data_IF_495151875564
#
_entry.id   IF_495151875564
#
_cell.length_a   1.000
_cell.length_b   1.000
_cell.length_c   1.000
_cell.angle_alpha   90.00
_cell.angle_beta   90.00
_cell.angle_gamma   90.00
#
_symmetry.space_group_name_H-M   'P 1'
#
loop_
_entity.id
_entity.type
_entity.pdbx_description
1 polymer ?
#
# COMPACT_ATOMS: atom_id res chain seq x y z
N UNK A 1 15.20 -22.68 -15.18
CA UNK A 1 16.62 -21.72 -14.89
C UNK A 1 15.96 -20.33 -13.82
N UNK A 2 14.62 -19.91 -14.71
CA UNK A 2 13.88 -18.66 -13.78
C UNK A 2 12.99 -19.07 -13.11
N UNK A 3 12.62 -20.09 -12.91
CA UNK A 3 10.83 -20.42 -11.81
C UNK A 3 11.88 -20.51 -10.40
N UNK A 4 13.15 -20.59 -10.43
CA UNK A 4 13.99 -20.75 -8.73
C UNK A 4 14.36 -19.21 -8.57
N UNK A 5 14.54 -18.24 -9.46
CA UNK A 5 14.68 -17.21 -8.76
C UNK A 5 13.13 -16.20 -8.32
N UNK A 6 11.95 -16.45 -9.07
CA UNK A 6 10.94 -16.27 -9.14
C UNK A 6 10.68 -16.60 -7.47
N UNK A 7 10.62 -18.68 -6.74
CA UNK A 7 10.26 -18.38 -5.33
C UNK A 7 11.65 -17.54 -4.32
N UNK A 8 12.79 -17.45 -4.71
CA UNK A 8 13.65 -17.09 -4.29
C UNK A 8 13.15 -15.29 -3.53
N UNK A 9 12.54 -14.75 -4.55
CA UNK A 9 12.49 -13.18 -4.24
C UNK A 9 11.06 -13.34 -3.55
N UNK A 10 10.22 -14.49 -3.73
CA UNK A 10 8.79 -14.95 -2.82
C UNK A 10 9.28 -15.02 -1.48
N UNK A 11 10.37 -15.61 -1.27
CA UNK A 11 10.92 -15.82 -0.09
C UNK A 11 11.34 -14.80 0.69
N UNK A 12 12.22 -13.89 0.28
CA UNK A 12 12.63 -13.04 0.74
C UNK A 12 11.71 -11.93 0.95
N UNK A 13 10.49 -11.87 0.38
CA UNK A 13 9.83 -11.00 0.86
C UNK A 13 8.98 -11.21 1.75
N UNK A 14 8.67 -12.53 1.92
CA UNK A 14 8.15 -13.32 3.61
C UNK A 14 8.79 -13.20 4.74
N UNK A 15 10.80 -12.80 4.61
CA UNK A 15 11.22 -12.87 5.58
C UNK A 15 11.59 -11.45 6.12
N UNK A 16 11.28 -10.25 5.36
CA UNK A 16 11.33 -9.06 5.75
C UNK A 16 10.17 -8.51 6.55
N UNK A 17 8.95 -9.36 6.89
CA UNK A 17 7.74 -8.76 7.37
C UNK A 17 7.64 -9.36 8.88
N UNK A 18 8.61 -10.01 9.78
CA UNK A 18 8.54 -10.50 10.40
C UNK A 18 8.71 -9.71 11.90
N UNK A 19 8.06 -9.13 12.90
CA UNK A 19 8.17 -8.68 13.89
C UNK A 19 9.01 -9.32 14.55
N UNK A 20 9.38 -8.77 15.33
CA UNK A 20 11.11 -9.75 15.90
C UNK A 20 10.20 -10.44 17.07
N UNK A 21 11.08 -11.43 16.90
CA UNK A 21 11.21 -13.06 18.39
C UNK A 21 10.63 -12.39 19.87
N UNK A 22 9.65 -13.09 20.50
CA UNK A 22 10.40 -13.19 21.74
C UNK A 22 10.86 -14.77 22.04
N UNK A 23 11.68 -15.28 22.69
CA UNK A 23 11.79 -16.35 22.96
C UNK A 23 10.74 -17.37 23.63
N UNK A 24 10.77 -19.01 23.24
CA UNK A 24 10.21 -19.69 23.94
C UNK A 24 10.45 -20.21 25.38
N UNK A 25 9.34 -20.47 26.24
CA UNK A 25 9.96 -21.53 27.06
C UNK A 25 9.72 -21.13 28.86
N UNK A 26 8.10 -21.42 29.15
CA UNK A 26 7.90 -21.73 30.70
C UNK A 26 6.18 -22.28 30.26
N UNK A 27 6.17 -23.22 30.88
CA UNK A 27 4.72 -23.63 30.58
C UNK A 27 3.29 -22.83 31.23
N UNK A 28 2.28 -23.61 31.33
CA UNK A 28 0.93 -23.26 31.80
C UNK A 28 0.54 -22.91 33.15
N UNK A 29 0.64 -22.12 33.61
CA UNK A 29 0.56 -21.50 34.93
C UNK A 29 -0.42 -20.96 35.23
N UNK A 30 -1.73 -21.69 35.73
CA UNK A 30 -2.88 -21.62 35.76
C UNK A 30 -3.47 -20.11 36.24
N UNK A 31 -4.57 -19.56 36.20
CA UNK A 31 -4.85 -18.42 36.62
C UNK A 31 -5.37 -18.63 38.37
N UNK A 32 -4.06 -18.79 38.98
CA UNK A 32 -4.21 -18.41 40.39
C UNK A 32 -5.31 -17.32 40.81
N UNK A 33 -6.23 -17.74 41.76
CA UNK A 33 -7.59 -17.15 42.45
C UNK A 33 -7.51 -15.26 42.57
N UNK A 34 -8.22 -14.50 41.54
CA UNK A 34 -8.25 -13.15 42.09
C UNK A 34 -7.98 -12.82 43.02
N UNK A 35 -6.45 -12.49 42.96
CA UNK A 35 -6.64 -11.27 44.62
C UNK A 35 -7.69 -10.39 44.16
N UNK A 36 -8.62 -10.06 45.06
CA UNK A 36 -9.81 -9.40 45.36
C UNK A 36 -8.50 -7.90 45.90
N UNK A 37 -8.47 -6.76 45.33
CA UNK A 37 -7.79 -5.24 45.19
C UNK A 37 -8.54 -5.81 46.86
N UNK A 38 -8.33 -5.68 47.58
CA UNK A 38 -8.94 -4.96 49.34
C UNK A 38 -8.38 -3.56 49.09
N UNK A 39 -9.70 -2.56 48.51
CA UNK A 39 -9.90 -1.58 49.00
C UNK A 39 -9.20 -1.32 50.20
N UNK A 40 -8.36 -0.81 50.21
CA UNK A 40 -7.56 -0.72 51.74
C UNK A 40 -8.10 0.39 51.74
N UNK A 41 -9.18 0.62 53.01
CA UNK A 41 -9.89 1.47 53.58
C UNK A 41 -8.91 2.56 53.67
N UNK A 42 -9.26 3.58 53.93
CA UNK A 42 -8.32 5.09 54.07
C UNK A 42 -8.28 4.47 55.91
N UNK A 43 -7.09 4.30 55.65
CA UNK A 43 -6.89 3.95 57.01
C UNK A 43 -7.49 5.21 58.38
N UNK A 44 -8.49 4.64 58.88
CA UNK A 44 -8.83 5.79 59.69
C UNK A 44 -7.44 6.74 60.65
N UNK A 45 -7.21 7.38 60.15
CA UNK A 45 -6.24 8.35 61.76
C UNK A 45 -6.52 7.94 62.69
N UNK A 46 -6.04 7.69 63.95
CA UNK A 46 -6.22 7.86 64.95
C UNK A 46 -7.51 8.99 65.48
N UNK A 47 -8.44 8.57 66.19
CA UNK A 47 -9.10 9.56 66.65
C UNK A 47 -8.31 10.43 67.32
N UNK A 48 -7.48 11.27 67.13
CA UNK A 48 -7.01 12.13 68.25
C UNK A 48 -8.35 13.55 67.83
N UNK A 49 -9.33 12.98 69.05
CA UNK A 49 -10.17 13.43 70.02
C UNK A 49 -9.05 14.64 70.84
N UNK A 50 -9.34 15.69 70.87
CA UNK A 50 -8.30 16.71 71.26
C UNK A 50 -9.43 16.81 72.86
N UNK A 51 -8.91 15.66 73.42
CA UNK A 51 -9.08 16.04 74.66
C UNK A 51 -8.83 17.37 75.84
N UNK A 52 -10.39 18.18 75.89
CA UNK A 52 -9.90 19.04 76.76
C UNK A 52 -8.94 19.27 78.06
N UNK A 53 -7.35 19.46 77.86
CA UNK A 53 -6.52 19.26 78.55
C UNK A 53 -7.10 19.81 79.98
N UNK A 54 -8.15 20.92 80.13
CA UNK A 54 -9.03 21.72 80.67
C UNK A 54 -9.97 20.96 81.92
N UNK A 55 -10.15 19.86 81.29
CA UNK A 55 -11.16 18.92 82.45
C UNK A 55 -10.57 17.94 83.04
N UNK A 56 -9.35 17.87 83.16
CA UNK A 56 -8.21 16.76 83.91
C UNK A 56 -7.33 18.20 85.30
N UNK A 57 -7.88 19.11 84.96
CA UNK A 57 -7.42 20.18 85.37
C UNK A 57 -8.13 20.59 86.64
N UNK A 58 -9.41 20.50 86.98
CA UNK A 58 -10.22 20.23 87.90
C UNK A 58 -10.28 19.04 88.79
N UNK A 59 -9.47 18.78 89.25
CA UNK A 59 -8.71 17.39 90.32
C UNK A 59 -9.61 18.53 91.49
N UNK A 60 -10.47 18.50 92.22
CA UNK A 60 -10.70 18.65 93.36
C UNK A 60 -9.26 18.43 93.99
N UNK A 61 -8.37 19.19 94.44
CA UNK A 61 -6.91 19.10 94.97
C UNK A 61 -7.42 19.54 96.35
N UNK A 62 -6.41 18.69 97.41
CA UNK A 62 -5.97 18.68 98.61
C UNK A 62 -6.70 19.59 99.31
N UNK A 63 -7.42 20.43 98.94
CA UNK A 63 -7.54 21.79 99.81
C UNK A 63 -9.02 21.37 100.80
N UNK A 64 -9.97 20.87 100.38
CA UNK A 64 -10.78 20.58 100.84
C UNK A 64 -10.65 19.44 101.93
N UNK A 65 -10.07 18.88 101.58
CA UNK A 65 -8.85 17.30 103.00
C UNK A 65 -8.40 18.92 104.04
N UNK A 66 -7.63 19.53 103.58
CA UNK A 66 -6.99 20.12 104.66
C UNK A 66 -7.85 21.09 105.46
N UNK A 67 -8.55 21.69 104.69
CA UNK A 67 -10.09 22.52 105.41
C UNK A 67 -10.32 21.79 106.05
N UNK A 68 -11.21 20.32 105.93
CA UNK A 68 -12.19 19.32 106.62
C UNK A 68 -11.49 19.10 107.76
N UNK A 69 -10.14 18.34 107.32
CA UNK A 69 -8.91 17.83 108.35
C UNK A 69 -8.72 18.99 109.54
N UNK A 70 -8.64 20.21 109.13
CA UNK A 70 -8.31 21.10 110.09
C UNK A 70 -9.28 21.54 111.13
N UNK A 71 -10.42 21.62 110.47
CA UNK A 71 -11.71 21.39 111.40
C UNK A 71 -12.04 20.33 111.98
N UNK A 72 -11.89 19.23 111.78
CA UNK A 72 -11.75 18.12 112.36
C UNK A 72 -10.76 17.85 113.89
N UNK A 73 -9.72 18.45 113.73
CA UNK A 73 -8.19 18.52 114.58
C UNK A 73 -8.84 19.69 115.40
N UNK A 74 -9.39 20.92 114.92
CA UNK A 74 -10.11 21.82 115.68
C UNK A 74 -10.86 21.46 116.64
N UNK A 75 -11.45 20.48 116.29
CA UNK A 75 -12.86 19.90 117.21
C UNK A 75 -12.11 18.81 117.97
N UNK A 76 -11.86 17.88 117.76
CA UNK A 76 -10.94 16.75 118.62
C UNK A 76 -10.04 17.73 119.75
N UNK A 77 -9.08 18.86 119.10
CA UNK A 77 -8.50 19.70 120.14
C UNK A 77 -9.38 20.21 120.96
N UNK A 78 -10.31 20.73 121.01
CA UNK A 78 -11.69 21.67 121.67
C UNK A 78 -12.57 20.16 122.58
N UNK A 79 -12.66 18.85 122.08
CA UNK A 79 -13.11 17.75 122.94
C UNK A 79 -11.81 17.22 124.20
N UNK A 80 -10.60 17.62 123.57
CA UNK A 80 -9.65 17.15 124.49
C UNK A 80 -9.68 18.34 125.93
N UNK A 81 -9.65 19.70 125.51
CA UNK A 81 -9.64 20.78 125.96
C UNK A 81 -11.10 20.27 127.35
N UNK A 82 -12.17 19.76 126.76
CA UNK A 82 -13.34 19.63 127.56
C UNK A 82 -13.04 18.85 128.53
N UNK A 83 -12.41 17.35 128.26
CA UNK A 83 -12.04 16.47 129.01
C UNK A 83 -11.12 17.15 130.47
N UNK A 84 -10.17 18.01 130.09
CA UNK A 84 -9.53 18.51 131.26
C UNK A 84 -10.08 20.14 131.90
N UNK A 85 -11.31 20.32 131.61
CA UNK A 85 -11.86 21.36 131.71
C UNK A 85 -13.21 20.63 133.20
N UNK A 86 -13.49 19.70 132.66
CA UNK A 86 -14.47 19.12 133.68
C UNK A 86 -14.81 18.59 135.51
N UNK A 87 -13.55 18.20 135.59
CA UNK A 87 -12.82 18.62 136.90
C UNK A 87 -13.20 19.75 137.85
N UNK A 88 -12.96 20.70 137.18
CA UNK A 88 -13.21 22.21 138.32
C UNK A 88 -14.66 23.01 138.34
N UNK A 89 -16.05 21.90 138.07
CA UNK A 89 -17.15 22.03 138.75
C UNK A 89 -18.03 23.01 137.75
N UNK A 90 -17.80 23.24 136.84
CA UNK A 90 -18.45 24.64 135.99
C UNK A 90 -19.60 24.08 135.11
N UNK A 91 -20.84 23.56 135.47
CA UNK A 91 -21.41 22.60 134.63
C UNK A 91 -22.34 23.65 133.71
N UNK A 92 -22.64 24.69 133.85
CA UNK A 92 -22.83 25.84 132.79
C UNK A 92 -22.50 25.78 131.92
N UNK A 93 -21.19 26.33 131.90
CA UNK A 93 -20.31 26.27 130.45
C UNK A 93 -20.20 25.38 129.44
N UNK A 94 -20.20 23.83 130.26
CA UNK A 94 -19.73 23.11 129.61
C UNK A 94 -21.04 22.95 128.87
N UNK A 95 -22.39 22.81 129.27
CA UNK A 95 -23.41 22.53 128.55
C UNK A 95 -24.04 23.52 127.48
N UNK A 96 -23.19 24.83 127.47
CA UNK A 96 -23.17 26.29 126.52
C UNK A 96 -22.13 25.44 125.46
N UNK A 97 -21.34 24.90 125.59
CA UNK A 97 -19.90 24.39 124.90
C UNK A 97 -20.62 23.01 124.43
N UNK A 98 -21.25 22.40 124.84
CA UNK A 98 -22.11 21.20 124.30
C UNK A 98 -22.96 21.54 123.23
N UNK A 99 -23.06 22.65 123.43
CA UNK A 99 -24.56 22.74 122.69
C UNK A 99 -24.06 23.81 121.75
N UNK A 100 -22.87 23.93 121.82
CA UNK A 100 -22.02 25.08 120.34
C UNK A 100 -21.59 23.79 119.71
N UNK A 101 -21.28 22.61 120.18
CA UNK A 101 -20.44 21.47 119.45
C UNK A 101 -21.23 21.47 118.39
N UNK A 102 -22.92 20.66 119.20
CA UNK A 102 -23.82 19.98 118.54
C UNK A 102 -24.44 20.77 117.27
N UNK A 103 -24.22 22.34 117.21
CA UNK A 103 -24.52 23.13 116.55
C UNK A 103 -23.48 22.97 115.02
N UNK A 104 -22.22 22.84 115.78
CA UNK A 104 -21.21 23.38 113.94
C UNK A 104 -21.53 21.51 113.97
N UNK A 105 -21.21 20.34 114.44
CA UNK A 105 -21.59 19.38 114.08
C UNK A 105 -23.11 18.99 112.62
N UNK A 106 -23.74 19.98 113.15
CA UNK A 106 -25.60 19.87 112.42
C UNK A 106 -24.75 20.71 111.74
N UNK A 107 -24.13 21.77 111.28
CA UNK A 107 -23.62 22.94 110.13
C UNK A 107 -22.68 22.22 109.05
N UNK A 108 -21.66 21.22 109.95
CA UNK A 108 -20.68 20.23 109.03
C UNK A 108 -21.13 19.47 108.26
N UNK A 109 -22.26 18.76 108.75
CA UNK A 109 -23.10 17.60 108.14
C UNK A 109 -24.01 18.18 106.95
N UNK A 110 -24.64 19.66 107.28
CA UNK A 110 -25.37 20.29 106.36
C UNK A 110 -24.38 20.82 105.06
N UNK A 111 -23.10 21.19 105.15
CA UNK A 111 -22.58 21.60 104.80
C UNK A 111 -22.04 20.38 103.53
N UNK A 112 -21.11 19.10 104.54
CA UNK A 112 -20.85 17.90 103.43
C UNK A 112 -22.07 17.51 102.72
N UNK A 113 -23.32 17.49 102.89
CA UNK A 113 -24.63 16.85 102.42
C UNK A 113 -24.71 18.06 100.71
N UNK A 114 -24.67 19.64 101.47
CA UNK A 114 -24.50 20.51 100.44
C UNK A 114 -23.58 20.27 99.28
N UNK A 115 -22.41 19.72 99.42
CA UNK A 115 -20.90 19.65 98.97
C UNK A 115 -21.77 17.91 98.20
N UNK A 116 -21.95 16.75 98.87
CA UNK A 116 -22.34 15.90 98.23
C UNK A 116 -23.30 16.05 97.02
N UNK A 117 -24.33 17.10 97.32
CA UNK A 117 -25.51 17.31 96.09
C UNK A 117 -24.48 18.03 94.63
N UNK A 118 -23.42 19.00 95.10
CA UNK A 118 -23.50 20.21 94.10
C UNK A 118 -22.11 18.80 93.01
N UNK A 119 -21.38 17.81 94.07
CA UNK A 119 -20.49 17.20 93.24
C UNK A 119 -21.34 16.20 92.21
N UNK A 120 -21.99 15.87 92.86
CA UNK A 120 -23.47 14.91 92.16
C UNK A 120 -23.95 15.42 91.10
N UNK A 121 -24.24 16.55 91.12
CA UNK A 121 -24.68 17.48 89.89
C UNK A 121 -23.89 17.88 88.76
N UNK A 122 -22.48 18.16 89.55
CA UNK A 122 -21.48 18.52 88.52
C UNK A 122 -21.24 17.42 87.63
N UNK A 123 -20.94 15.93 88.10
CA UNK A 123 -20.27 14.68 88.04
C UNK A 123 -21.94 14.36 86.73
N UNK A 124 -23.07 14.71 86.72
CA UNK A 124 -24.34 14.26 86.23
C UNK A 124 -24.12 15.12 85.04
N UNK A 125 -24.03 16.08 85.37
CA UNK A 125 -23.87 17.36 84.12
C UNK A 125 -22.52 17.16 83.53
N UNK A 126 -21.72 16.99 83.77
CA UNK A 126 -20.33 16.29 83.14
C UNK A 126 -20.28 14.99 82.36
N UNK A 127 -21.07 14.42 82.63
CA UNK A 127 -21.25 12.87 82.06
C UNK A 127 -22.12 13.10 80.51
N UNK A 128 -23.35 14.12 81.04
CA UNK A 128 -24.27 14.10 79.93
C UNK A 128 -23.23 15.17 78.73
N UNK A 129 -22.65 16.12 79.46
CA UNK A 129 -22.07 16.58 78.19
C UNK A 129 -21.11 15.65 77.19
N UNK A 130 -20.24 14.98 78.21
CA UNK A 130 -19.71 14.09 77.58
C UNK A 130 -20.36 13.01 76.07
N UNK A 131 -21.66 12.54 77.15
CA UNK A 131 -22.43 12.22 76.35
C UNK A 131 -23.30 12.66 74.69
N UNK A 132 -22.96 13.88 75.31
CA UNK A 132 -23.66 14.72 73.77
C UNK A 132 -22.51 14.81 72.92
N UNK A 133 -21.29 14.99 73.56
CA UNK A 133 -19.99 15.51 72.40
C UNK A 133 -19.70 14.21 71.66
N UNK A 134 -19.95 12.78 72.42
CA UNK A 134 -19.40 11.46 71.84
C UNK A 134 -20.98 11.48 70.90
N UNK A 135 -22.23 11.57 70.87
CA UNK A 135 -23.17 11.80 70.24
C UNK A 135 -22.94 12.19 68.82
N UNK A 136 -22.56 13.45 69.03
CA UNK A 136 -22.41 14.78 68.10
C UNK A 136 -20.71 13.87 67.12
N UNK A 137 -19.47 13.26 67.44
CA UNK A 137 -18.94 12.94 66.80
C UNK A 137 -19.15 11.18 65.95
N UNK A 138 -19.47 10.64 66.68
CA UNK A 138 -20.78 9.42 65.82
C UNK A 138 -21.64 10.34 64.34
N UNK A 139 -22.28 11.18 64.59
CA UNK A 139 -23.21 11.55 63.91
C UNK A 139 -22.03 11.89 62.45
N UNK A 140 -21.55 12.83 62.86
CA UNK A 140 -20.73 13.38 62.23
C UNK A 140 -19.48 12.35 61.39
N UNK A 141 -18.90 11.44 62.04
CA UNK A 141 -18.23 10.37 61.70
C UNK A 141 -18.88 9.96 60.54
N UNK A 142 -20.23 9.36 61.00
CA UNK A 142 -21.22 8.77 60.10
C UNK A 142 -21.52 9.23 58.71
N UNK A 143 -21.97 10.64 58.90
CA UNK A 143 -21.90 11.34 57.73
C UNK A 143 -20.61 11.74 56.95
N UNK A 144 -19.59 11.47 57.28
CA UNK A 144 -18.46 11.59 56.16
C UNK A 144 -17.97 10.23 56.02
N UNK A 145 -18.29 9.35 56.36
CA UNK A 145 -18.06 8.45 56.09
C UNK A 145 -19.11 7.89 54.69
N UNK A 146 -20.41 8.27 54.92
CA UNK A 146 -21.34 8.39 53.76
C UNK A 146 -20.75 8.99 52.68
N UNK A 147 -20.75 10.60 53.00
CA UNK A 147 -19.80 11.02 52.03
C UNK A 147 -18.40 10.95 51.16
N UNK A 148 -17.93 10.01 52.22
CA UNK A 148 -16.97 9.00 51.22
C UNK A 148 -17.23 8.14 50.21
N UNK A 149 -18.20 7.59 50.99
CA UNK A 149 -18.86 5.94 50.11
C UNK A 149 -19.31 6.91 48.62
N UNK A 150 -20.22 7.96 48.98
CA UNK A 150 -20.95 8.55 47.81
C UNK A 150 -20.25 8.94 47.03
N UNK A 151 -18.93 9.90 47.00
CA UNK A 151 -17.91 9.80 46.37
C UNK A 151 -17.32 9.11 45.66
N UNK A 152 -16.52 7.53 46.35
CA UNK A 152 -16.15 6.63 45.75
C UNK A 152 -16.66 5.99 44.36
N UNK A 153 -18.62 5.84 45.08
CA UNK A 153 -19.84 5.19 43.96
C UNK A 153 -19.23 6.07 42.78
N UNK A 154 -19.38 7.51 42.93
CA UNK A 154 -19.30 8.59 41.96
C UNK A 154 -18.02 8.78 40.66
N UNK A 155 -17.17 8.80 41.38
CA UNK A 155 -15.64 8.25 40.79
C UNK A 155 -15.68 6.80 40.36
N UNK A 156 -16.11 5.75 40.63
CA UNK A 156 -16.14 4.39 40.26
C UNK A 156 -16.95 4.54 39.02
N UNK A 157 -18.28 5.08 39.12
CA UNK A 157 -18.95 5.57 38.14
C UNK A 157 -18.68 5.79 36.73
N UNK A 158 -17.94 6.85 37.22
CA UNK A 158 -17.30 7.60 35.89
C UNK A 158 -16.43 7.18 35.36
N UNK A 159 -15.37 6.35 36.18
CA UNK A 159 -14.17 5.59 35.47
C UNK A 159 -14.56 4.21 34.95
N UNK A 160 -15.89 3.45 35.28
CA UNK A 160 -16.55 2.56 34.49
C UNK A 160 -17.18 3.11 33.12
N UNK A 161 -17.84 4.13 33.50
CA UNK A 161 -18.64 5.18 31.88
C UNK A 161 -17.41 5.31 31.33
N UNK A 162 -16.16 6.08 31.51
CA UNK A 162 -14.75 5.88 30.73
C UNK A 162 -14.57 4.44 30.05
N UNK A 163 -13.90 3.97 30.84
CA UNK A 163 -13.66 2.58 30.08
C UNK A 163 -14.45 1.93 29.26
N UNK A 164 -15.74 2.12 28.99
CA UNK A 164 -16.87 1.15 28.77
C UNK A 164 -17.11 2.50 27.39
N UNK A 165 -17.12 3.44 27.11
CA UNK A 165 -17.14 4.44 25.93
C UNK A 165 -15.57 3.92 25.31
N UNK A 166 -14.62 4.38 25.72
CA UNK A 166 -13.22 3.54 25.32
C UNK A 166 -13.14 2.17 24.39
N UNK A 167 -13.79 0.92 25.36
CA UNK A 167 -13.97 0.01 24.86
C UNK A 167 -15.18 0.02 23.87
N UNK A 168 -16.16 0.64 23.43
CA UNK A 168 -17.24 0.57 22.65
C UNK A 168 -16.42 1.81 21.49
N UNK A 169 -15.71 2.70 21.45
CA UNK A 169 -14.64 3.20 20.54
C UNK A 169 -13.81 2.32 19.86
N UNK A 170 -13.16 1.35 20.64
CA UNK A 170 -12.44 0.68 19.71
C UNK A 170 -12.81 -0.87 19.04
N UNK A 171 -13.93 -1.54 19.75
CA UNK A 171 -14.81 -1.42 18.95
C UNK A 171 -15.45 -1.71 17.84
N UNK A 172 -15.83 -0.06 17.63
CA UNK A 172 -16.29 0.11 16.48
C UNK A 172 -15.07 0.61 15.27
N UNK A 173 -13.99 0.97 16.19
CA UNK A 173 -12.66 1.18 14.78
C UNK A 173 -12.69 -0.78 14.57
N UNK A 174 -12.08 -1.66 15.29
CA UNK A 174 -12.04 -2.88 14.65
C UNK A 174 -13.15 -3.48 13.88
N UNK A 175 -14.64 -3.13 14.17
CA UNK A 175 -15.29 -3.75 13.21
C UNK A 175 -15.48 -2.81 12.33
N UNK A 176 -14.50 -1.32 11.34
CA UNK A 176 -14.64 -0.72 10.44
C UNK A 176 -13.19 -1.43 9.31
N UNK A 177 -12.62 -1.40 10.40
CA UNK A 177 -11.54 -2.67 10.04
C UNK A 177 -11.78 -3.69 9.35
N UNK A 178 -12.33 -4.81 9.96
CA UNK A 178 -12.92 -5.74 9.65
C UNK A 178 -13.97 -5.96 8.71
N UNK A 179 -14.64 -4.87 8.26
CA UNK A 179 -15.44 -4.67 6.90
C UNK A 179 -15.05 -4.30 5.81
N UNK A 180 -13.88 -3.67 6.57
CA UNK A 180 -12.64 -2.82 5.20
C UNK A 180 -11.72 -4.59 4.44
N UNK A 181 -11.49 -4.99 5.75
CA UNK A 181 -10.89 -6.32 5.03
C UNK A 181 -11.57 -7.10 4.24
N UNK A 182 -12.58 -7.13 4.57
CA UNK A 182 -13.82 -8.29 3.74
C UNK A 182 -13.98 -7.71 2.44
N UNK A 183 -14.33 -6.82 2.84
CA UNK A 183 -14.13 -5.70 1.17
C UNK A 183 -13.43 -5.94 0.66
N UNK A 184 -11.72 -5.92 0.85
CA UNK A 184 -10.67 -5.90 -0.14
C UNK A 184 -10.77 -7.84 -0.55
N UNK A 185 -11.30 -8.38 0.29
CA UNK A 185 -10.67 -10.05 -0.21
C UNK A 185 -11.76 -10.26 -0.81
N UNK A 186 -13.23 -9.29 -1.21
CA UNK A 186 -14.02 -9.49 -2.01
C UNK A 186 -13.82 -9.30 -3.63
N UNK A 187 -12.79 -8.11 -3.35
CA UNK A 187 -12.03 -7.29 -4.21
C UNK A 187 -11.11 -8.32 -4.80
N UNK A 188 -10.76 -9.25 -4.30
CA UNK A 188 -9.35 -10.12 -4.80
C UNK A 188 -9.72 -11.17 -5.12
N UNK A 189 -10.70 -11.37 -5.08
CA UNK A 189 -11.96 -13.05 -5.24
C UNK A 189 -12.12 -12.89 -6.83
N UNK A 190 -12.99 -11.72 -6.80
CA UNK A 190 -13.44 -11.01 -8.22
C UNK A 190 -12.11 -10.94 -9.20
N UNK A 191 -10.81 -10.45 -9.02
CA UNK A 191 -9.86 -10.15 -9.69
C UNK A 191 -9.21 -11.56 -9.99
N UNK A 192 -9.21 -12.48 -8.94
CA UNK A 192 -8.92 -14.00 -9.80
C UNK A 192 -9.74 -15.10 -10.19
N UNK A 193 -10.61 -14.46 -10.12
CA UNK A 193 -12.14 -15.05 -11.19
C UNK A 193 -12.15 -14.41 -12.51
N UNK A 194 -11.69 -13.09 -12.43
CA UNK A 194 -11.22 -13.03 -14.27
C UNK A 194 -10.20 -13.09 -14.57
N UNK A 195 -9.01 -13.31 -14.22
CA UNK A 195 -7.60 -14.01 -14.40
C UNK A 195 -7.93 -15.48 -14.95
N UNK A 196 -9.14 -16.34 -14.10
CA UNK A 196 -8.59 -17.21 -14.27
C UNK A 196 -9.93 -17.76 -15.52
N UNK A 197 -10.67 -16.74 -15.45
CA UNK A 197 -11.54 -16.81 -16.84
C UNK A 197 -10.46 -16.04 -18.41
N UNK A 198 -10.14 -15.52 -17.90
CA UNK A 198 -8.94 -15.19 -19.03
C UNK A 198 -8.18 -16.17 -19.72
N UNK A 199 -7.99 -17.09 -18.73
CA UNK A 199 -6.63 -17.80 -18.69
C UNK A 199 -7.70 -18.87 -19.32
N UNK A 200 -8.49 -19.61 -18.87
CA UNK A 200 -9.52 -20.17 -19.73
C UNK A 200 -9.58 -20.28 -20.95
N UNK A 201 -10.08 -18.83 -21.66
CA UNK A 201 -10.21 -18.12 -23.33
C UNK A 201 -9.12 -18.12 -23.74
N UNK A 202 -7.84 -17.66 -23.03
CA UNK A 202 -6.52 -18.45 -23.72
C UNK A 202 -5.81 -19.52 -24.36
N UNK A 203 -6.57 -20.62 -23.14
CA UNK A 203 -6.34 -21.94 -23.69
C UNK A 203 -7.30 -22.49 -24.92
N UNK A 204 -8.40 -21.97 -24.84
CA UNK A 204 -9.76 -22.36 -25.56
C UNK A 204 -8.82 -21.78 -27.30
N UNK A 205 -8.40 -20.35 -27.26
CA UNK A 205 -7.90 -19.38 -28.42
C UNK A 205 -6.50 -20.78 -28.70
N UNK A 206 -5.61 -20.91 -27.83
CA UNK A 206 -4.60 -22.07 -28.43
C UNK A 206 -4.83 -23.43 -28.82
N UNK A 207 -6.46 -23.68 -28.31
CA UNK A 207 -7.01 -25.14 -28.88
C UNK A 207 -7.33 -24.73 -30.26
N UNK A 208 -8.32 -23.47 -30.58
CA UNK A 208 -8.60 -23.48 -31.97
C UNK A 208 -7.11 -22.79 -32.94
N UNK A 209 -6.53 -22.81 -32.35
CA UNK A 209 -5.18 -21.96 -32.90
C UNK A 209 -4.80 -23.64 -33.56
N UNK A 210 -4.29 -24.14 -32.88
CA UNK A 210 -3.55 -25.73 -33.04
C UNK A 210 -4.61 -26.31 -33.90
N UNK A 211 -6.14 -26.60 -33.91
CA UNK A 211 -6.78 -27.26 -34.51
C UNK A 211 -6.53 -27.02 -36.06
N UNK A 212 -6.77 -25.41 -36.46
CA UNK A 212 -6.68 -24.72 -37.40
C UNK A 212 -5.30 -24.74 -38.39
N UNK A 213 -4.57 -25.00 -37.44
CA UNK A 213 -2.60 -25.07 -37.70
C UNK A 213 -2.78 -26.37 -38.38
N UNK A 214 -3.35 -27.67 -37.78
CA UNK A 214 -3.48 -29.12 -38.11
C UNK A 214 -3.74 -29.48 -39.34
N UNK A 215 -4.91 -28.49 -39.12
CA UNK A 215 -6.20 -28.76 -40.62
C UNK A 215 -5.30 -27.86 -41.88
N UNK A 216 -4.93 -27.16 -41.78
CA UNK A 216 -4.09 -26.50 -42.45
C UNK A 216 -2.65 -27.14 -43.13
N UNK A 217 -2.20 -27.77 -42.04
CA UNK A 217 -0.76 -28.83 -42.32
C UNK A 217 -1.11 -29.69 -43.20
N UNK A 218 -2.65 -30.58 -43.36
CA UNK A 218 -3.58 -31.39 -43.77
C UNK A 218 -3.38 -30.93 -45.37
N UNK A 219 -3.92 -30.12 -45.12
CA UNK A 219 -4.46 -29.43 -46.79
C UNK A 219 -3.03 -28.84 -47.59
N UNK A 220 -1.84 -28.39 -47.23
CA UNK A 220 -0.72 -28.64 -47.39
C UNK A 220 -0.48 -29.74 -48.30
N UNK A 221 -0.45 -31.12 -47.22
CA UNK A 221 0.31 -31.95 -47.44
C UNK A 221 -0.53 -33.20 -48.84
N UNK A 222 -1.94 -32.50 -48.63
CA UNK A 222 -3.06 -32.82 -49.78
C UNK A 222 -2.18 -32.04 -50.99
N UNK A 223 -2.40 -31.28 -51.03
CA UNK A 223 -2.00 -30.03 -52.39
C UNK A 223 -0.48 -30.25 -52.98
N UNK A 224 0.51 -30.46 -52.04
CA UNK A 224 2.11 -31.09 -52.51
C UNK A 224 1.68 -32.56 -53.07
N UNK A 225 0.62 -33.52 -52.34
CA UNK A 225 0.51 -34.91 -53.02
C UNK A 225 -0.06 -34.36 -54.95
N UNK A 226 -1.21 -33.33 -54.87
CA UNK A 226 -1.14 -32.85 -56.12
C UNK A 226 -0.30 -32.68 -57.13
N UNK A 227 0.23 -31.34 -56.75
CA UNK A 227 1.45 -30.92 -57.59
C UNK A 227 1.99 -32.14 -57.35
N UNK A 228 2.64 -33.29 -57.05
CA UNK A 228 3.53 -34.22 -57.57
C UNK A 228 2.74 -34.89 -58.60
N UNK A 229 1.63 -35.47 -58.26
CA UNK A 229 0.98 -36.23 -59.49
C UNK A 229 0.83 -35.28 -60.87
N UNK A 230 0.15 -34.26 -60.77
CA UNK A 230 0.20 -33.13 -61.79
C UNK A 230 1.32 -33.03 -62.72
N UNK A 231 2.86 -32.93 -61.81
CA UNK A 231 3.91 -32.81 -62.17
C UNK A 231 4.54 -33.92 -63.46
N UNK A 232 4.13 -35.13 -62.35
CA UNK A 232 4.65 -36.79 -63.10
C UNK A 232 3.56 -36.54 -64.16
N UNK A 233 2.48 -36.48 -63.88
CA UNK A 233 1.54 -36.37 -65.52
C UNK A 233 1.82 -35.72 -66.47
N UNK A 234 2.21 -34.55 -66.26
CA UNK A 234 2.87 -33.16 -67.65
C UNK A 234 3.95 -33.91 -67.71
N UNK A 235 5.07 -34.25 -67.02
CA UNK A 235 5.86 -35.16 -67.44
C UNK A 235 6.04 -36.40 -68.41
N UNK A 236 4.60 -37.15 -68.32
CA UNK A 236 4.83 -38.25 -69.07
C UNK A 236 4.17 -37.82 -70.39
N UNK A 237 3.21 -36.17 -70.33
CA UNK A 237 2.35 -35.80 -71.30
C UNK A 237 3.72 -35.31 -72.46
N UNK A 238 4.48 -34.99 -71.84
CA UNK A 238 6.37 -33.75 -72.15
C UNK A 238 6.72 -34.96 -73.22
N UNK A 239 6.99 -36.30 -72.59
CA UNK A 239 7.53 -37.24 -72.82
C UNK A 239 6.70 -38.25 -74.57
N UNK A 240 5.58 -37.38 -74.38
CA UNK A 240 4.80 -38.01 -75.89
C UNK A 240 4.37 -37.30 -76.83
N UNK A 241 5.10 -36.09 -76.75
CA UNK A 241 5.06 -35.06 -77.60
C UNK A 241 6.23 -35.16 -78.44
N UNK A 242 5.67 -35.23 -79.86
CA UNK A 242 6.28 -35.42 -80.97
C UNK A 242 7.73 -34.08 -81.11
N UNK A 243 9.06 -34.38 -81.16
CA UNK A 243 9.69 -33.18 -80.96
C UNK A 243 9.45 -32.40 -82.64
N UNK A 244 8.81 -31.38 -81.80
CA UNK A 244 8.51 -29.92 -83.11
C UNK A 244 9.86 -28.92 -82.75
N UNK A 245 10.27 -29.24 -83.74
CA UNK A 245 11.45 -28.75 -84.30
C UNK A 245 11.13 -27.17 -84.44
N UNK A 246 11.10 -26.07 -83.37
CA UNK A 246 10.92 -24.97 -83.13
C UNK A 246 12.49 -24.58 -83.47
N UNK A 247 12.48 -24.30 -84.96
CA UNK A 247 13.47 -23.66 -85.78
C UNK A 247 13.80 -22.18 -84.96
N UNK A 248 14.99 -21.55 -84.63
CA UNK A 248 14.95 -20.19 -83.75
C UNK A 248 13.84 -18.87 -84.01
N UNK A 249 13.80 -19.27 -82.91
CA UNK A 249 12.76 -18.17 -82.50
C UNK A 249 13.80 -17.22 -82.10
N UNK A 250 14.20 -15.94 -82.64
CA UNK A 250 15.03 -14.81 -82.96
C UNK A 250 13.83 -14.12 -81.79
N UNK A 251 13.22 -13.48 -80.74
CA UNK A 251 12.42 -13.05 -79.95
C UNK A 251 13.19 -12.28 -78.56
N UNK A 252 12.57 -11.71 -77.93
CA UNK A 252 13.23 -10.93 -76.62
C UNK A 252 13.12 -12.11 -75.72
N UNK A 253 13.17 -13.32 -75.93
CA UNK A 253 13.47 -14.55 -74.90
C UNK A 253 14.76 -15.17 -75.12
N UNK A 254 15.24 -14.64 -76.14
CA UNK A 254 17.07 -15.22 -76.12
C UNK A 254 17.29 -14.04 -75.11
N UNK A 255 17.25 -13.68 -74.59
CA UNK A 255 17.20 -12.68 -73.31
C UNK A 255 16.92 -13.33 -71.83
N UNK A 256 16.77 -14.53 -71.75
CA UNK A 256 16.33 -15.49 -70.66
C UNK A 256 17.05 -16.73 -71.16
N UNK A 257 18.31 -16.55 -71.61
CA UNK A 257 19.28 -17.93 -71.45
C UNK A 257 19.99 -18.23 -70.49
N UNK A 258 20.03 -17.18 -69.43
CA UNK A 258 20.18 -17.48 -67.89
C UNK A 258 19.97 -16.98 -66.84
N UNK A 259 19.12 -17.66 -65.76
CA UNK A 259 18.73 -17.03 -64.70
C UNK A 259 19.58 -15.86 -64.20
N UNK A 260 18.79 -14.68 -63.86
CA UNK A 260 19.79 -13.52 -63.09
C UNK A 260 20.53 -13.88 -61.52
N UNK A 261 21.57 -13.78 -61.50
CA UNK A 261 22.39 -14.00 -60.55
C UNK A 261 23.06 -12.90 -59.49
N UNK A 262 22.59 -11.75 -60.09
CA UNK A 262 22.73 -10.37 -59.10
C UNK A 262 21.94 -9.58 -59.48
N UNK A 263 21.99 -8.37 -58.65
CA UNK A 263 20.79 -7.04 -59.27
C UNK A 263 21.26 -6.34 -60.04
N UNK A 264 22.27 -6.22 -60.78
CA UNK A 264 22.81 -5.30 -62.36
C UNK A 264 22.22 -5.92 -63.08
N UNK A 265 22.26 -7.82 -63.25
CA UNK A 265 21.31 -8.50 -64.34
C UNK A 265 19.96 -8.69 -64.13
N UNK A 266 19.30 -8.32 -62.84
CA UNK A 266 17.98 -8.32 -63.20
C UNK A 266 17.44 -7.25 -63.61
N UNK A 267 18.22 -6.03 -62.78
CA UNK A 267 17.79 -4.28 -63.55
C UNK A 267 18.12 -4.42 -64.92
N UNK A 268 18.89 -5.02 -65.76
CA UNK A 268 19.21 -5.21 -67.20
C UNK A 268 17.99 -5.96 -67.57
N UNK A 269 18.42 -6.94 -67.22
CA UNK A 269 16.79 -7.84 -68.02
C UNK A 269 15.44 -7.50 -68.09
N UNK A 270 15.14 -6.63 -66.64
CA UNK A 270 13.40 -6.11 -66.56
C UNK A 270 14.01 -4.80 -67.03
N UNK A 271 14.66 -4.05 -67.33
CA UNK A 271 14.71 -2.84 -68.22
C UNK A 271 14.91 -3.34 -70.08
N UNK A 272 15.25 -4.17 -70.39
CA UNK A 272 15.19 -5.20 -71.12
C UNK A 272 13.47 -5.62 -71.93
N UNK A 273 12.63 -6.30 -70.98
CA UNK A 273 11.37 -6.85 -70.97
C UNK A 273 10.38 -5.50 -70.64
N UNK A 274 10.26 -4.22 -70.50
CA UNK A 274 9.63 -3.36 -70.46
C UNK A 274 10.01 -1.75 -70.63
N UNK A 275 9.27 -0.83 -70.88
CA UNK A 275 9.43 0.49 -71.17
C UNK A 275 8.97 1.47 -70.34
N UNK A 276 8.17 0.86 -69.46
CA UNK A 276 7.48 1.84 -68.19
C UNK A 276 8.80 2.70 -66.95
N UNK A 277 9.27 1.48 -66.78
CA UNK A 277 10.52 1.96 -65.64
C UNK A 277 11.91 2.17 -66.84
N UNK A 278 12.37 3.64 -65.89
CA UNK A 278 13.91 3.62 -66.73
C UNK A 278 14.88 3.70 -65.78
N UNK A 279 16.03 3.22 -66.03
CA UNK A 279 17.02 3.32 -64.83
C UNK A 279 18.33 4.03 -65.67
N UNK A 280 18.50 5.03 -64.55
CA UNK A 280 19.74 5.80 -64.97
C UNK A 280 20.91 5.28 -64.66
N UNK A 281 22.45 5.41 -65.98
CA UNK A 281 23.56 5.00 -65.34
C UNK A 281 23.83 4.69 -63.72
N UNK A 282 23.80 5.76 -63.23
CA UNK A 282 23.97 5.48 -61.60
C UNK A 282 23.48 4.45 -61.18
N UNK A 283 21.58 4.19 -61.20
CA UNK A 283 20.87 3.11 -60.84
C UNK A 283 21.68 1.61 -61.18
N UNK A 284 22.09 1.72 -62.68
CA UNK A 284 22.71 0.12 -62.97
C UNK A 284 24.32 0.14 -61.97
N UNK A 285 25.04 1.43 -61.98
CA UNK A 285 26.32 1.30 -60.91
C UNK A 285 26.11 1.06 -59.30
N UNK A 286 24.64 1.62 -58.98
CA UNK A 286 24.46 1.10 -57.59
C UNK A 286 24.22 0.00 -57.26
N UNK A 287 23.31 -0.92 -58.63
CA UNK A 287 22.75 -2.29 -58.50
C UNK A 287 24.13 -3.33 -58.14
N UNK A 288 24.69 -3.09 -59.34
CA UNK A 288 26.41 -3.76 -59.48
C UNK A 288 27.27 -3.90 -58.12
N UNK A 289 27.47 -2.81 -57.36
CA UNK A 289 28.15 -2.58 -55.78
C UNK A 289 26.95 -3.31 -54.73
N UNK A 290 26.22 -4.07 -55.51
CA UNK A 290 25.34 -5.03 -54.57
C UNK A 290 25.50 -5.77 -54.56
N UNK A 291 25.64 -6.07 -53.23
CA UNK A 291 26.08 -7.88 -53.13
C UNK A 291 25.50 -9.13 -51.93
N UNK A 292 24.32 -8.25 -51.13
CA UNK A 292 23.26 -8.90 -50.17
C UNK A 292 22.04 -9.32 -50.74
N UNK A 293 20.89 -9.45 -49.41
CA UNK A 293 19.55 -9.90 -49.58
C UNK A 293 19.23 -11.05 -50.73
N UNK A 294 17.73 -10.41 -51.17
CA UNK A 294 16.68 -11.64 -51.07
C UNK A 294 16.67 -11.11 -53.38
N UNK A 295 17.44 -11.76 -54.14
CA UNK A 295 16.76 -10.97 -55.30
C UNK A 295 15.74 -11.94 -56.15
N UNK A 296 15.22 -12.60 -55.26
CA UNK A 296 13.76 -13.37 -56.00
C UNK A 296 12.52 -11.90 -55.39
N UNK A 297 12.74 -11.07 -54.13
CA UNK A 297 12.06 -10.00 -53.97
C UNK A 297 12.34 -8.88 -54.17
N UNK A 298 13.27 -8.76 -54.74
CA UNK A 298 13.90 -7.30 -55.81
C UNK A 298 13.12 -7.33 -57.06
N UNK A 299 13.10 -8.49 -57.87
CA UNK A 299 12.96 -8.72 -59.08
C UNK A 299 10.83 -8.87 -58.78
N UNK A 300 9.93 -8.85 -57.57
CA UNK A 300 9.05 -8.48 -57.60
C UNK A 300 9.00 -7.36 -56.83
N UNK A 301 9.50 -6.87 -56.21
CA UNK A 301 9.83 -5.23 -56.34
C UNK A 301 9.70 -4.32 -57.65
N UNK A 302 10.27 -4.90 -58.70
CA UNK A 302 10.57 -3.89 -59.90
C UNK A 302 9.36 -4.26 -60.76
N UNK A 303 8.87 -5.71 -60.40
CA UNK A 303 6.99 -5.90 -61.14
C UNK A 303 6.13 -5.23 -60.52
N UNK A 304 6.20 -5.37 -59.18
CA UNK A 304 5.14 -4.24 -58.33
C UNK A 304 5.41 -2.61 -58.84
N UNK A 305 6.97 -2.09 -59.35
CA UNK A 305 6.69 -0.63 -59.40
C UNK A 305 6.12 -0.88 -61.00
N UNK A 306 6.63 -1.57 -61.87
CA UNK A 306 6.03 -1.64 -63.27
C UNK A 306 4.44 -1.84 -63.54
N UNK A 307 3.56 -2.31 -62.64
CA UNK A 307 2.15 -3.36 -63.02
C UNK A 307 1.31 -1.88 -62.21
N UNK A 308 2.10 -1.54 -61.06
CA UNK A 308 1.05 -1.39 -59.42
C UNK A 308 1.35 0.31 -59.63
N UNK A 309 2.79 0.71 -59.32
CA UNK A 309 3.37 1.86 -59.04
C UNK A 309 2.54 2.77 -60.19
N UNK A 310 3.08 2.23 -61.26
CA UNK A 310 2.54 2.76 -62.37
C UNK A 310 1.04 3.21 -62.68
N UNK A 311 0.43 2.29 -62.76
CA UNK A 311 -1.32 2.12 -62.71
C UNK A 311 -1.61 3.25 -61.33
N UNK A 312 -1.28 3.26 -60.36
CA UNK A 312 -1.94 3.99 -59.10
C UNK A 312 -1.75 5.30 -59.76
N UNK A 313 -0.11 5.69 -60.20
CA UNK A 313 0.25 7.16 -60.48
C UNK A 313 -0.47 7.57 -61.55
N UNK A 314 -0.45 6.88 -62.93
CA UNK A 314 -0.94 7.31 -64.44
C UNK A 314 -2.24 6.83 -64.69
N UNK A 315 -2.83 5.81 -64.58
CA UNK A 315 -4.27 5.75 -64.92
C UNK A 315 -5.50 5.35 -63.76
N UNK A 316 -5.06 5.42 -62.64
CA UNK A 316 -6.16 5.81 -61.45
C UNK A 316 -6.19 7.33 -61.22
N UNK A 317 -7.51 7.23 -60.40
CA UNK A 317 -8.18 8.19 -60.47
C UNK A 317 -8.79 8.24 -58.32
N UNK A 318 -8.42 9.21 -57.85
CA UNK A 318 -8.41 9.42 -56.52
C UNK A 318 -7.67 8.48 -55.22
N UNK A 319 -6.66 7.91 -55.83
CA UNK A 319 -5.96 6.97 -54.97
C UNK A 319 -4.74 7.37 -53.96
N UNK A 320 -5.01 7.04 -52.64
CA UNK A 320 -3.65 7.04 -52.14
C UNK A 320 -2.30 6.26 -52.06
N UNK A 321 -1.38 6.81 -53.00
CA UNK A 321 -0.47 5.73 -53.43
C UNK A 321 0.32 5.08 -52.40
N UNK A 322 1.07 5.65 -51.25
CA UNK A 322 1.28 5.06 -50.17
C UNK A 322 0.59 3.46 -49.68
N UNK A 323 -0.56 4.00 -49.34
CA UNK A 323 -1.53 2.80 -48.93
C UNK A 323 -1.71 1.71 -49.60
N UNK A 324 -2.01 1.90 -50.89
CA UNK A 324 -2.91 1.58 -52.28
C UNK A 324 -1.81 0.39 -52.63
N UNK A 325 -0.47 0.76 -52.73
CA UNK A 325 0.67 0.37 -53.31
C UNK A 325 0.99 -0.74 -51.90
N UNK A 326 1.15 -0.66 -50.93
CA UNK A 326 1.43 -1.66 -49.73
C UNK A 326 0.41 -2.65 -49.48
N UNK A 327 -0.64 -2.33 -49.55
CA UNK A 327 -2.08 -3.04 -49.68
C UNK A 327 -2.44 -3.97 -50.48
N UNK A 328 -1.53 -3.56 -51.79
CA UNK A 328 -1.31 -4.50 -53.09
C UNK A 328 -0.58 -5.42 -53.38
N UNK A 329 0.64 -4.64 -53.01
CA UNK A 329 2.04 -5.08 -53.25
C UNK A 329 2.70 -6.08 -51.74
N UNK A 330 2.34 -5.57 -50.97
CA UNK A 330 3.60 -5.89 -48.92
C UNK A 330 5.00 -4.85 -49.18
N UNK A 331 4.38 -4.21 -50.45
CA UNK A 331 5.87 -3.20 -50.44
C UNK A 331 5.37 -1.96 -49.42
N UNK A 332 6.55 -1.37 -48.66
CA UNK A 332 6.31 0.54 -48.67
C UNK A 332 6.60 1.18 -49.43
N UNK A 333 5.93 2.34 -49.48
CA UNK A 333 6.13 3.34 -50.83
C UNK A 333 6.35 4.58 -49.56
N UNK A 334 7.61 5.47 -49.63
CA UNK A 334 7.74 6.69 -49.30
C UNK A 334 7.90 7.73 -50.10
N UNK A 335 6.96 8.15 -50.30
CA UNK A 335 6.58 9.49 -50.99
C UNK A 335 7.78 10.50 -51.08
N UNK A 336 8.57 11.28 -49.75
CA UNK A 336 9.31 11.74 -49.51
C UNK A 336 10.11 11.40 -48.72
N UNK A 337 11.73 11.50 -48.06
CA UNK A 337 12.36 11.66 -47.46
C UNK A 337 12.09 12.78 -45.93
N UNK A 338 12.83 12.01 -45.11
CA UNK A 338 12.39 12.68 -43.78
C UNK A 338 13.40 14.26 -43.48
N UNK A 339 12.58 15.57 -43.53
CA UNK A 339 12.67 16.86 -43.46
C UNK A 339 14.97 16.99 -43.36
N UNK A 340 14.85 16.52 -41.66
CA UNK A 340 15.96 16.43 -41.00
C UNK A 340 17.09 15.71 -41.94
N UNK A 341 16.47 14.95 -42.57
CA UNK A 341 17.57 14.13 -44.12
C UNK A 341 18.05 15.19 -44.96
N UNK A 342 16.87 15.93 -45.67
CA UNK A 342 17.25 16.81 -46.43
C UNK A 342 17.55 18.07 -46.37
N UNK A 343 17.82 18.53 -45.19
CA UNK A 343 18.59 19.58 -44.83
C UNK A 343 20.00 19.57 -44.66
N UNK A 344 20.38 17.72 -44.54
CA UNK A 344 21.97 17.77 -44.74
C UNK A 344 22.27 17.72 -46.18
N UNK A 345 23.05 18.70 -46.70
CA UNK A 345 23.89 19.13 -48.40
C UNK A 345 24.17 17.76 -48.77
N UNK A 346 25.20 16.80 -47.90
CA UNK A 346 25.38 15.44 -48.16
C UNK A 346 24.66 14.52 -48.52
N UNK A 347 23.32 14.37 -48.09
CA UNK A 347 22.42 13.34 -47.97
C UNK A 347 21.77 13.74 -48.80
N UNK A 348 21.18 15.04 -48.98
CA UNK A 348 20.65 15.55 -50.62
C UNK A 348 21.37 15.00 -51.95
N UNK A 349 22.59 15.80 -51.85
CA UNK A 349 23.35 15.46 -52.82
C UNK A 349 23.66 14.09 -53.12
N UNK A 350 23.04 12.99 -52.63
CA UNK A 350 23.18 11.31 -52.99
C UNK A 350 21.86 10.85 -53.18
N UNK A 351 21.10 11.67 -52.96
CA UNK A 351 19.59 11.51 -53.59
C UNK A 351 19.56 12.49 -55.17
N UNK A 352 20.25 13.03 -55.46
CA UNK A 352 20.49 13.93 -56.48
C UNK A 352 20.85 13.11 -57.77
N UNK A 353 20.36 12.99 -58.97
CA UNK A 353 20.40 12.49 -60.20
C UNK A 353 21.01 13.36 -61.31
N UNK A 354 21.58 12.80 -62.60
CA UNK A 354 21.51 13.67 -63.72
C UNK A 354 20.72 12.90 -64.39
N UNK A 355 19.46 13.72 -64.94
CA UNK A 355 18.60 13.40 -65.80
C UNK A 355 18.13 14.17 -67.34
N UNK A 356 18.27 13.89 -67.97
CA UNK A 356 17.67 15.07 -68.81
C UNK A 356 18.43 16.06 -69.17
N UNK A 357 19.90 15.89 -68.70
CA UNK A 357 20.45 17.41 -68.64
C UNK A 357 20.37 18.42 -67.58
N UNK A 358 19.58 17.80 -66.68
CA UNK A 358 19.34 18.70 -65.28
C UNK A 358 19.76 17.87 -64.43
N UNK A 359 19.84 18.40 -62.84
CA UNK A 359 20.06 17.09 -61.62
C UNK A 359 18.43 17.45 -61.22
N UNK A 360 18.54 16.26 -60.78
CA UNK A 360 16.90 15.73 -60.38
C UNK A 360 16.58 15.12 -59.04
N UNK A 361 16.41 15.56 -57.90
CA UNK A 361 16.05 15.46 -56.45
C UNK A 361 15.25 14.25 -56.64
N UNK A 362 15.65 12.99 -56.13
CA UNK A 362 14.53 11.47 -56.50
C UNK A 362 14.45 11.31 -54.26
N UNK A 363 13.18 12.11 -54.27
CA UNK A 363 13.29 11.35 -52.92
C UNK A 363 11.89 10.22 -52.60
N UNK A 364 11.43 10.09 -53.82
CA UNK A 364 10.36 8.63 -53.47
C UNK A 364 11.49 7.31 -53.85
N UNK A 365 10.87 6.63 -52.74
CA UNK A 365 11.09 5.30 -52.33
C UNK A 365 10.54 3.91 -52.10
N UNK A 366 11.03 2.93 -52.76
CA UNK A 366 10.14 1.69 -52.48
C UNK A 366 11.39 1.17 -51.38
N UNK A 367 10.84 0.77 -50.31
CA UNK A 367 11.23 -0.30 -49.44
C UNK A 367 11.14 -1.70 -49.55
N UNK A 368 12.45 -2.29 -49.73
CA UNK A 368 13.05 -3.68 -49.91
C UNK A 368 13.52 -4.22 -48.68
N UNK A 369 12.78 -5.27 -48.24
CA UNK A 369 13.42 -5.77 -47.08
C UNK A 369 13.49 -5.14 -45.34
N UNK A 370 13.26 -5.44 -44.47
CA UNK A 370 13.55 -5.15 -43.12
C UNK A 370 13.89 -4.50 -42.33
N UNK A 371 13.25 -3.42 -42.23
CA UNK A 371 13.83 -2.00 -41.39
C UNK A 371 14.89 -1.83 -40.53
N UNK A 372 15.05 -3.42 -39.89
CA UNK A 372 15.94 -3.36 -38.65
C UNK A 372 17.35 -3.58 -39.11
N UNK A 373 18.07 -3.67 -39.70
CA UNK A 373 20.01 -4.41 -39.99
C UNK A 373 20.31 -3.33 -41.41
N UNK A 374 20.78 -2.27 -40.77
CA UNK A 374 21.13 -1.60 -41.81
C UNK A 374 22.59 -2.26 -43.19
N UNK A 375 22.83 -2.90 -41.73
CA UNK A 375 23.98 -3.47 -42.32
C UNK A 375 23.98 -4.77 -43.48
N UNK A 376 22.79 -5.81 -43.67
CA UNK A 376 22.57 -7.12 -44.49
C UNK A 376 21.49 -7.07 -45.11
N UNK A 377 20.66 -6.07 -45.48
CA UNK A 377 19.31 -6.51 -45.96
C UNK A 377 18.08 -5.39 -46.83
N UNK A 378 18.60 -4.40 -46.65
CA UNK A 378 17.90 -3.00 -46.39
C UNK A 378 18.09 -2.15 -47.98
N UNK A 379 17.42 -3.16 -48.94
CA UNK A 379 17.39 -2.46 -50.52
C UNK A 379 15.91 -1.00 -50.52
N UNK A 380 16.86 -0.28 -51.15
CA UNK A 380 15.94 1.28 -51.66
C UNK A 380 16.37 1.51 -53.13
N UNK A 381 14.81 1.30 -53.48
CA UNK A 381 14.60 2.02 -55.05
C UNK A 381 14.19 3.38 -55.11
N UNK A 382 15.42 4.20 -55.29
CA UNK A 382 14.96 5.54 -55.29
C UNK A 382 14.70 6.46 -57.26
N UNK A 383 13.52 7.11 -56.90
CA UNK A 383 13.35 7.22 -58.53
C UNK A 383 11.98 8.40 -58.22
N UNK A 384 12.10 8.76 -59.64
CA UNK A 384 10.98 9.85 -59.93
C UNK A 384 9.74 9.43 -60.41
N UNK A 385 9.04 10.37 -60.95
CA UNK A 385 7.52 10.31 -61.68
C UNK A 385 8.20 11.67 -62.71
N UNK A 386 8.50 10.80 -64.03
CA UNK A 386 8.26 11.61 -65.07
C UNK A 386 6.68 11.66 -65.80
N UNK A 387 6.25 12.61 -65.61
CA UNK A 387 4.44 12.60 -65.43
C UNK A 387 4.79 13.10 -67.23
N UNK A 388 5.52 13.85 -68.17
CA UNK A 388 5.55 14.22 -68.94
C UNK A 388 5.80 12.86 -70.72
N UNK A 389 6.83 11.92 -69.95
CA UNK A 389 6.73 10.41 -70.60
C UNK A 389 6.38 9.22 -70.07
N UNK A 390 5.27 9.73 -69.15
CA UNK A 390 4.75 8.57 -68.37
C UNK A 390 5.54 7.44 -67.66
N UNK A 391 6.48 7.93 -66.92
CA UNK A 391 7.66 6.63 -66.67
C UNK A 391 7.77 7.13 -65.22
N UNK A 392 8.35 5.29 -64.46
CA UNK A 392 9.18 5.72 -63.56
C UNK A 392 10.78 5.80 -63.81
N UNK A 393 11.27 6.80 -63.17
CA UNK A 393 12.83 7.57 -63.35
C UNK A 393 13.53 6.94 -62.17
N UNK A 394 14.32 5.69 -62.52
CA UNK A 394 15.00 5.59 -61.24
C UNK A 394 16.53 5.96 -61.59
N UNK A 395 16.79 6.62 -60.23
CA UNK A 395 17.98 7.23 -59.80
C UNK A 395 19.26 6.46 -59.26
N UNK A 396 18.46 5.36 -58.28
CA UNK A 396 19.45 4.24 -57.52
C UNK A 396 18.81 3.23 -57.02
N UNK A 397 18.99 2.12 -57.09
CA UNK A 397 18.62 0.87 -56.51
C UNK A 397 19.71 -0.08 -55.83
N UNK A 398 19.62 -0.03 -54.70
CA UNK A 398 20.88 -0.90 -53.96
C UNK A 398 20.40 -0.38 -52.70
N UNK A 399 22.11 -0.53 -51.86
CA UNK A 399 21.93 -0.51 -50.93
C UNK A 399 21.26 0.92 -49.80
N UNK A 400 20.74 1.44 -49.16
CA UNK A 400 19.97 2.64 -48.54
C UNK A 400 20.72 3.81 -48.36
N UNK A 401 20.80 4.73 -48.90
CA UNK A 401 21.45 6.12 -48.97
C UNK A 401 22.02 6.54 -47.83
N UNK A 402 22.80 7.26 -47.66
CA UNK A 402 22.86 8.35 -45.94
C UNK A 402 21.62 8.68 -45.21
N UNK A 403 21.44 8.52 -44.33
CA UNK A 403 20.55 9.47 -43.68
C UNK A 403 21.01 10.34 -42.51
N UNK A 404 20.22 10.83 -41.37
CA UNK A 404 20.67 11.75 -40.35
C UNK A 404 20.99 10.77 -39.60
N UNK A 405 19.88 9.59 -39.12
CA UNK A 405 20.61 8.14 -38.29
C UNK A 405 21.91 7.53 -38.60
N UNK A 406 22.17 7.21 -40.09
CA UNK A 406 23.74 6.98 -40.21
C UNK A 406 25.19 7.91 -40.10
N UNK A 407 25.01 9.10 -40.08
CA UNK A 407 25.55 9.97 -40.03
C UNK A 407 26.17 10.10 -38.85
N UNK A 408 25.67 9.43 -37.62
CA UNK A 408 25.80 9.95 -35.97
C UNK A 408 25.99 8.50 -35.24
N UNK A 409 26.76 7.40 -36.26
CA UNK A 409 27.49 6.42 -35.88
C UNK A 409 28.74 6.06 -36.33
N UNK A 410 28.99 7.14 -37.19
CA UNK A 410 30.34 7.39 -37.23
C UNK A 410 31.10 8.89 -36.68
#
# INVERSE_FOLDING_TARGET
>A
METDKFLETIRESLAASRPGGAPAGAGPDLPGPCEAGLFRAPGRPPLEVPWPEDLVAQETGPRESEAAAAARADLERLREGFSRRAGQGDTARIALLEARCHELEAKVASLSEALARTTAAATSQAREAVARALDRERREGARREREALERGRGQGRSLASERLGAAEADARSARREARAATARIDDLVAELAAVRDAGRQLEQERASRARAERDHAREVSRLENEVRRLGAELAQLRGREPEIDLGPVSGPLDAIRTIPHSLVEEVRLFSGLQDRVEFLPSALEAAANYHGGDLDRYWEALIAMHDVMWSLKFQEADVQISRDFRDRTGFQYAANESRETLEIESCRRARTFRYQGRDRLMTNHVKVGNSGNYADGALRIYFLFDEERRKLVVGHVGRHLPTKSFMRST
#
